data_IF_253372775978
#
_entry.id   IF_253372775978
#
_cell.length_a   1.000
_cell.length_b   1.000
_cell.length_c   1.000
_cell.angle_alpha   90.00
_cell.angle_beta   90.00
_cell.angle_gamma   90.00
#
_symmetry.space_group_name_H-M   'P 1'
#
loop_
_entity.id
_entity.type
_entity.pdbx_description
1 polymer ?
#
# COMPACT_ATOMS: atom_id res chain seq x y z
N UNK A 1 -51.14 5.12 -24.94
CA UNK A 1 -49.60 5.00 -25.00
C UNK A 1 -48.90 4.24 -26.51
N UNK A 2 -47.82 4.73 -27.06
CA UNK A 2 -47.81 4.11 -28.23
C UNK A 2 -46.53 2.98 -27.17
N UNK A 3 -46.48 1.72 -27.55
CA UNK A 3 -45.48 0.84 -26.75
C UNK A 3 -44.31 1.23 -27.61
N UNK A 4 -43.74 2.05 -28.76
CA UNK A 4 -42.84 2.44 -29.07
C UNK A 4 -42.17 3.51 -28.23
N UNK A 5 -42.85 4.20 -27.40
CA UNK A 5 -42.50 5.62 -26.42
C UNK A 5 -42.58 5.02 -25.29
N UNK A 6 -43.30 3.65 -24.69
CA UNK A 6 -43.01 2.94 -23.91
C UNK A 6 -41.86 2.22 -23.58
N UNK A 7 -41.47 1.65 -25.06
CA UNK A 7 -39.57 1.07 -24.34
C UNK A 7 -38.80 2.02 -24.36
N UNK A 8 -38.64 3.33 -24.98
CA UNK A 8 -38.26 4.47 -25.14
C UNK A 8 -37.58 5.02 -23.95
N UNK A 9 -39.31 5.13 -22.75
CA UNK A 9 -39.03 5.57 -21.23
C UNK A 9 -38.38 4.59 -20.98
N UNK A 10 -38.99 2.98 -20.53
CA UNK A 10 -37.86 2.07 -19.83
C UNK A 10 -36.92 1.99 -20.26
N UNK A 11 -36.25 2.07 -21.62
CA UNK A 11 -34.53 2.32 -21.82
C UNK A 11 -33.90 3.80 -21.01
N UNK A 12 -34.43 4.21 -21.26
CA UNK A 12 -34.16 5.69 -20.68
C UNK A 12 -34.09 5.93 -19.12
N UNK A 13 -34.73 4.87 -18.49
CA UNK A 13 -35.00 4.48 -16.92
C UNK A 13 -34.06 3.67 -16.55
N UNK A 14 -33.60 2.88 -17.14
CA UNK A 14 -32.59 2.01 -17.09
C UNK A 14 -30.56 2.47 -17.03
N UNK A 15 -30.86 3.88 -18.14
CA UNK A 15 -29.40 4.13 -18.15
C UNK A 15 -29.69 4.91 -17.17
N UNK A 16 -30.78 5.51 -16.47
CA UNK A 16 -30.28 6.42 -15.33
C UNK A 16 -30.13 5.47 -14.07
N UNK A 17 -30.79 4.36 -13.80
CA UNK A 17 -30.32 3.30 -12.83
C UNK A 17 -28.89 2.76 -12.63
N UNK A 18 -28.22 3.17 -13.91
CA UNK A 18 -26.82 2.56 -14.16
C UNK A 18 -25.97 3.54 -13.52
N UNK A 19 -26.36 4.63 -13.44
CA UNK A 19 -25.72 5.84 -13.09
C UNK A 19 -25.35 6.27 -11.56
N UNK A 20 -26.67 5.79 -10.65
CA UNK A 20 -27.15 6.14 -9.62
C UNK A 20 -25.79 5.09 -8.65
N UNK A 21 -25.52 4.15 -9.45
CA UNK A 21 -24.45 3.28 -8.47
C UNK A 21 -23.08 3.69 -8.18
N UNK A 22 -22.57 4.71 -8.74
CA UNK A 22 -21.81 4.86 -8.79
C UNK A 22 -21.27 6.13 -7.48
N UNK A 23 -21.97 6.34 -6.92
CA UNK A 23 -21.81 7.44 -5.50
C UNK A 23 -20.85 6.74 -4.40
N UNK A 24 -19.64 6.90 -4.12
CA UNK A 24 -18.72 7.20 -3.24
C UNK A 24 -18.44 6.46 -2.65
N UNK A 25 -17.60 5.44 -2.78
CA UNK A 25 -17.05 4.73 -2.12
C UNK A 25 -15.36 5.34 -2.75
N UNK A 26 -14.64 5.93 -0.79
CA UNK A 26 -13.83 6.51 -1.24
C UNK A 26 -12.60 5.60 -1.80
N UNK A 27 -12.19 5.76 -2.97
CA UNK A 27 -11.05 5.27 -3.13
C UNK A 27 -9.91 4.69 -2.94
N UNK A 28 -9.72 3.40 -2.55
CA UNK A 28 -8.50 2.29 -1.98
C UNK A 28 -7.95 1.53 -2.59
N UNK A 29 -6.17 1.99 -2.62
CA UNK A 29 -5.72 1.07 -3.47
C UNK A 29 -4.36 0.29 -2.44
N UNK A 30 -4.71 -0.83 -2.92
CA UNK A 30 -3.79 -1.65 -2.09
C UNK A 30 -2.57 -1.83 -3.27
N UNK A 31 -1.02 -1.75 -2.43
CA UNK A 31 0.15 -2.17 -3.03
C UNK A 31 0.47 -3.47 -2.58
N UNK A 32 1.62 -4.42 -3.10
CA UNK A 32 2.20 -5.07 -2.56
C UNK A 32 3.66 -5.03 -2.91
N UNK A 33 4.91 -5.67 -1.72
CA UNK A 33 6.24 -5.43 -2.24
C UNK A 33 7.05 -6.62 -2.27
N UNK A 34 7.39 -7.16 -3.09
CA UNK A 34 7.61 -6.65 -4.48
C UNK A 34 6.30 -7.18 -5.14
N UNK A 35 5.23 -5.65 -6.02
CA UNK A 35 4.19 -5.47 -5.99
C UNK A 35 3.57 -5.39 -7.39
N UNK A 36 2.45 -5.81 -7.76
CA UNK A 36 1.01 -5.28 -8.80
C UNK A 36 0.35 -4.51 -8.04
N UNK A 37 0.05 -3.53 -8.02
CA UNK A 37 -0.66 -2.00 -7.70
C UNK A 37 -2.12 -3.08 -8.30
N UNK A 38 -2.85 -2.74 -7.15
CA UNK A 38 -4.73 -3.03 -7.02
C UNK A 38 -5.56 -1.72 -6.99
N UNK A 39 -6.39 -1.45 -7.92
CA UNK A 39 -7.36 -0.48 -7.44
C UNK A 39 -8.48 -0.91 -7.50
N UNK A 40 -9.03 -0.79 -6.14
CA UNK A 40 -10.28 -1.45 -6.13
C UNK A 40 -11.03 0.26 -6.07
N UNK A 41 -11.66 -0.14 -6.90
CA UNK A 41 -13.18 1.24 -6.86
C UNK A 41 -13.17 2.70 -6.53
N UNK A 42 -13.49 3.53 -7.38
CA UNK A 42 -13.88 4.93 -6.79
C UNK A 42 -14.55 6.07 -7.22
N UNK A 43 -14.26 6.94 -6.78
CA UNK A 43 -15.27 8.07 -7.51
C UNK A 43 -13.87 9.23 -7.94
N UNK A 44 -12.55 8.88 -7.74
CA UNK A 44 -11.71 9.39 -8.51
C UNK A 44 -10.48 8.43 -8.81
N UNK A 45 -10.39 8.14 -10.37
CA UNK A 45 -9.40 7.08 -10.12
C UNK A 45 -7.66 7.67 -9.46
N UNK A 46 -7.06 6.80 -8.67
CA UNK A 46 -5.69 7.37 -8.15
C UNK A 46 -4.75 6.56 -8.97
N UNK A 47 -4.13 7.54 -8.97
CA UNK A 47 -2.67 7.08 -9.84
C UNK A 47 -1.44 7.00 -9.54
N UNK A 48 -0.85 6.01 -8.96
CA UNK A 48 0.25 6.27 -8.19
C UNK A 48 1.35 5.12 -8.27
N UNK A 49 2.33 5.27 -8.23
CA UNK A 49 3.61 4.08 -7.88
C UNK A 49 3.81 3.55 -6.89
N UNK A 50 4.16 2.24 -6.47
CA UNK A 50 5.00 1.75 -5.38
C UNK A 50 6.11 1.40 -5.65
N UNK A 51 7.15 0.98 -4.21
CA UNK A 51 8.25 -0.06 -4.61
C UNK A 51 7.95 -1.32 -5.30
N UNK A 52 8.66 -1.68 -6.17
CA UNK A 52 8.33 -3.50 -6.84
C UNK A 52 8.98 -3.90 -5.52
N UNK A 53 10.10 -3.80 -5.08
CA UNK A 53 11.17 -4.24 -3.47
C UNK A 53 11.47 -3.45 -2.70
N UNK A 54 11.73 -4.21 -1.51
CA UNK A 54 12.43 -3.15 -0.52
C UNK A 54 13.88 -4.48 -0.54
N UNK A 55 15.12 -3.66 -0.78
CA UNK A 55 16.17 -4.77 -0.71
C UNK A 55 16.65 -4.55 0.76
N UNK A 56 16.86 -6.10 1.53
CA UNK A 56 17.66 -6.21 2.63
C UNK A 56 18.80 -7.50 2.49
N UNK A 57 20.01 -6.84 2.53
CA UNK A 57 20.79 -7.89 2.70
C UNK A 57 21.30 -7.87 4.22
N UNK A 58 22.01 -9.26 4.23
CA UNK A 58 22.88 -9.29 5.87
C UNK A 58 24.07 -9.86 5.05
N UNK A 59 25.21 -9.07 5.39
CA UNK A 59 26.65 -8.84 5.09
C UNK A 59 27.38 -9.11 6.15
N UNK A 60 28.03 -9.89 6.63
CA UNK A 60 28.92 -10.24 7.47
C UNK A 60 28.40 -10.03 8.76
N UNK A 61 26.89 -10.38 9.40
CA UNK A 61 26.23 -10.19 10.02
C UNK A 61 25.64 -8.52 9.92
N UNK A 62 25.50 -8.30 9.30
CA UNK A 62 25.33 -6.73 9.46
C UNK A 62 23.85 -6.58 8.13
N UNK A 63 23.07 -5.82 8.78
CA UNK A 63 21.75 -5.49 8.15
C UNK A 63 21.82 -4.82 7.15
N UNK A 64 21.72 -4.41 6.05
CA UNK A 64 21.74 -3.31 4.94
C UNK A 64 20.49 -3.32 4.40
N UNK A 65 19.68 -2.18 4.03
CA UNK A 65 18.85 -1.57 3.40
C UNK A 65 19.02 -0.43 2.65
N UNK A 66 18.65 -0.62 1.22
CA UNK A 66 18.74 0.66 -0.01
C UNK A 66 17.49 1.58 0.64
N UNK A 67 17.79 2.77 1.09
CA UNK A 67 16.81 3.56 0.75
C UNK A 67 16.55 4.35 -0.22
N UNK A 68 16.10 4.39 -1.13
CA UNK A 68 15.72 4.65 -2.13
C UNK A 68 14.59 4.36 -2.83
N UNK A 69 13.27 3.77 -2.30
CA UNK A 69 11.95 3.35 -2.30
C UNK A 69 11.24 4.85 -2.08
N UNK A 70 10.00 5.20 -3.31
CA UNK A 70 9.28 6.24 -2.87
C UNK A 70 7.52 5.73 -3.19
N UNK A 71 6.85 6.03 -2.98
CA UNK A 71 5.49 5.89 -2.92
C UNK A 71 5.53 7.32 -3.62
N UNK A 72 5.02 7.55 -5.48
CA UNK A 72 4.69 8.45 -6.10
C UNK A 72 3.39 8.12 -6.47
N UNK A 73 2.42 9.84 -6.05
CA UNK A 73 1.32 10.01 -6.67
C UNK A 73 2.07 10.14 -8.40
N UNK A 74 1.26 9.43 -9.38
CA UNK A 74 1.47 9.94 -10.56
C UNK A 74 -0.06 10.39 -10.96
N UNK A 75 -1.31 11.33 -10.66
CA UNK A 75 -2.51 11.77 -10.64
C UNK A 75 -2.14 13.16 -10.80
N UNK A 76 -2.91 14.00 -11.74
CA UNK A 76 -2.21 15.39 -11.61
C UNK A 76 -3.42 16.40 -11.35
N UNK A 77 -4.25 15.67 -10.49
CA UNK A 77 -5.09 16.05 -9.57
C UNK A 77 -4.98 15.35 -8.25
N UNK A 78 -5.52 15.91 -7.14
CA UNK A 78 -6.00 15.35 -5.80
C UNK A 78 -4.70 14.85 -5.00
N UNK A 79 -4.67 14.60 -3.58
CA UNK A 79 -3.56 14.02 -3.06
C UNK A 79 -3.98 12.44 -2.52
N UNK A 80 -3.14 11.61 -2.11
CA UNK A 80 -3.32 10.62 -1.82
C UNK A 80 -2.39 10.07 -0.53
N UNK A 81 -2.81 9.45 0.40
CA UNK A 81 -2.16 8.93 1.61
C UNK A 81 -2.17 7.46 1.93
N UNK A 82 -1.14 6.62 2.51
CA UNK A 82 -1.39 5.39 2.82
C UNK A 82 -2.17 5.50 3.88
N UNK A 83 -2.78 4.84 4.34
CA UNK A 83 -3.85 4.63 5.69
C UNK A 83 -4.13 3.64 5.89
N UNK A 84 -2.75 2.11 5.31
CA UNK A 84 -2.57 1.07 6.14
C UNK A 84 -1.24 0.16 5.42
N UNK A 85 -0.72 -0.34 6.80
CA UNK A 85 0.64 -0.70 5.90
C UNK A 85 0.51 -2.03 6.91
N UNK A 86 0.38 -3.19 5.63
CA UNK A 86 0.13 -4.65 6.42
C UNK A 86 1.64 -5.52 5.71
N UNK A 87 1.93 -6.52 6.66
CA UNK A 87 3.21 -7.27 6.72
C UNK A 87 3.09 -8.38 6.88
N UNK A 88 3.47 -9.35 5.92
CA UNK A 88 2.74 -10.94 5.59
C UNK A 88 4.57 -11.43 5.27
N UNK A 89 3.89 -12.58 6.15
CA UNK A 89 5.47 -13.52 6.08
C UNK A 89 5.22 -14.26 4.86
N UNK A 90 6.96 -14.22 3.64
CA UNK A 90 7.14 -15.15 3.07
C UNK A 90 7.62 -16.16 3.52
N UNK A 91 8.91 -16.48 3.03
CA UNK A 91 9.93 -17.73 3.21
C UNK A 91 10.31 -17.13 4.86
N UNK A 92 10.20 -16.23 5.43
CA UNK A 92 10.93 -15.85 6.96
C UNK A 92 9.39 -15.18 7.53
N UNK A 93 8.99 -15.98 8.74
CA UNK A 93 8.48 -15.26 9.81
C UNK A 93 8.39 -14.01 9.99
N UNK A 94 7.64 -12.89 10.57
CA UNK A 94 7.79 -11.81 10.66
C UNK A 94 7.69 -11.71 12.36
N UNK A 95 8.84 -10.98 12.69
CA UNK A 95 9.59 -10.98 14.43
C UNK A 95 8.69 -9.16 14.33
N UNK A 96 8.81 -8.97 16.22
CA UNK A 96 8.76 -7.93 16.76
C UNK A 96 9.91 -7.15 16.02
N UNK A 97 10.38 -5.90 16.05
CA UNK A 97 11.20 -5.46 15.45
C UNK A 97 11.79 -4.73 17.48
N UNK A 98 10.65 -4.32 18.07
CA UNK A 98 11.25 -3.91 19.16
C UNK A 98 11.83 -4.66 20.23
N UNK A 99 11.22 -5.64 20.12
CA UNK A 99 11.99 -6.78 20.86
C UNK A 99 12.06 -7.96 19.56
N UNK A 100 13.42 -7.80 19.32
CA UNK A 100 13.81 -8.91 18.55
C UNK A 100 14.22 -9.91 18.73
N UNK A 101 14.18 -10.89 18.86
CA UNK A 101 14.36 -12.57 19.32
C UNK A 101 14.64 -13.06 18.24
N UNK A 102 16.21 -13.26 17.74
CA UNK A 102 16.85 -14.35 17.06
C UNK A 102 16.14 -15.48 16.80
N UNK A 103 15.88 -16.30 16.09
CA UNK A 103 15.09 -17.63 15.47
C UNK A 103 16.03 -17.72 14.04
N UNK A 104 15.24 -19.15 13.92
CA UNK A 104 15.35 -19.60 12.61
C UNK A 104 14.85 -18.56 11.30
N UNK A 105 15.14 -17.73 10.15
CA UNK A 105 14.41 -16.96 9.38
C UNK A 105 13.27 -16.29 9.69
N UNK A 106 13.33 -15.61 10.46
CA UNK A 106 12.94 -14.23 11.11
C UNK A 106 13.24 -12.87 10.54
N UNK A 107 12.26 -12.29 10.07
CA UNK A 107 12.80 -10.92 9.89
C UNK A 107 11.84 -9.97 10.78
N UNK A 108 12.22 -8.65 10.86
CA UNK A 108 11.40 -7.68 11.40
C UNK A 108 11.60 -6.52 10.90
N UNK A 109 10.68 -5.84 10.59
CA UNK A 109 10.85 -4.47 9.58
C UNK A 109 10.50 -3.37 10.70
N UNK A 110 10.80 -1.95 10.44
CA UNK A 110 10.69 -0.95 10.57
C UNK A 110 10.21 0.51 9.10
N UNK A 111 9.35 0.79 9.16
CA UNK A 111 9.08 1.34 7.66
C UNK A 111 8.70 2.67 7.75
N UNK A 112 9.17 3.80 7.81
CA UNK A 112 8.72 5.06 8.17
C UNK A 112 8.52 5.16 9.54
N UNK A 113 9.74 4.73 10.64
CA UNK A 113 9.44 4.71 11.54
C UNK A 113 8.06 3.53 12.62
N UNK A 114 7.44 3.24 11.49
CA UNK A 114 6.33 2.17 11.72
C UNK A 114 6.84 0.87 11.94
N UNK A 115 6.86 -0.02 13.36
CA UNK A 115 7.44 -1.31 13.64
C UNK A 115 6.61 -2.61 13.70
N UNK A 116 6.99 -3.83 12.75
CA UNK A 116 6.23 -4.71 12.89
C UNK A 116 5.93 -5.49 14.72
N UNK A 117 5.34 -6.09 15.25
CA UNK A 117 5.07 -6.87 16.29
C UNK A 117 4.97 -7.83 16.12
N UNK A 118 4.69 -9.05 14.96
CA UNK A 118 4.44 -10.48 13.95
C UNK A 118 3.87 -9.83 12.67
N UNK A 119 3.27 -10.44 11.93
CA UNK A 119 2.64 -10.71 10.58
C UNK A 119 1.49 -9.51 11.08
N UNK A 120 1.06 -9.12 9.96
CA UNK A 120 0.03 -8.19 10.26
C UNK A 120 -0.03 -6.86 9.55
N UNK A 121 -1.16 -6.01 10.25
CA UNK A 121 -0.83 -4.71 10.26
C UNK A 121 -0.49 -4.04 11.00
N UNK A 122 0.57 -2.82 10.56
CA UNK A 122 1.63 -1.74 11.48
C UNK A 122 0.39 -1.16 11.98
N UNK A 123 0.79 -0.31 13.33
CA UNK A 123 0.68 0.87 13.93
C UNK A 123 0.94 1.58 13.54
N UNK A 124 0.55 3.09 12.56
CA UNK A 124 0.88 3.45 11.75
C UNK A 124 1.25 4.88 13.50
N UNK A 125 2.58 5.56 13.04
CA UNK A 125 2.76 6.50 13.93
C UNK A 125 2.56 7.35 12.83
N UNK A 126 2.02 9.01 13.81
CA UNK A 126 1.84 10.44 13.31
C UNK A 126 2.82 10.74 12.73
N UNK A 127 2.31 11.34 11.13
CA UNK A 127 3.77 11.64 10.28
C UNK A 127 4.47 10.79 9.37
N UNK A 128 4.15 9.35 9.49
CA UNK A 128 5.14 8.47 9.25
C UNK A 128 4.28 8.47 7.51
N UNK A 129 3.25 8.74 7.47
CA UNK A 129 2.74 8.87 5.85
C UNK A 129 1.93 10.05 5.73
N UNK A 130 2.31 11.05 5.30
CA UNK A 130 1.70 12.42 5.44
C UNK A 130 0.82 12.36 4.04
N UNK A 131 -0.16 13.16 3.49
CA UNK A 131 -0.28 12.92 2.47
C UNK A 131 0.57 13.65 1.02
N UNK A 132 0.25 13.09 -0.27
CA UNK A 132 1.53 12.95 -1.01
C UNK A 132 0.73 14.00 -2.39
N UNK A 133 0.78 15.09 -2.16
CA UNK A 133 0.20 15.84 -3.39
C UNK A 133 0.57 15.38 -4.43
N UNK A 134 -0.22 15.63 -5.63
CA UNK A 134 -0.03 16.01 -7.69
C UNK A 134 0.86 15.34 -7.89
N UNK A 135 1.91 14.62 -8.05
CA UNK A 135 2.98 14.97 -9.17
C UNK A 135 4.43 14.56 -8.24
N UNK A 136 3.85 13.91 -6.93
CA UNK A 136 4.90 14.46 -5.68
C UNK A 136 5.00 12.88 -5.12
N UNK A 137 6.33 12.68 -4.64
CA UNK A 137 6.41 11.44 -3.88
C UNK A 137 6.84 11.54 -2.51
N UNK A 138 6.86 10.23 -1.72
CA UNK A 138 6.64 9.95 -0.31
C UNK A 138 7.46 9.31 -0.36
N UNK A 139 8.84 9.37 0.21
CA UNK A 139 10.39 8.65 0.42
C UNK A 139 10.06 7.17 1.43
N UNK A 140 10.22 6.24 0.98
CA UNK A 140 9.76 4.88 1.86
C UNK A 140 11.09 4.65 2.34
N UNK A 141 11.65 4.86 3.66
CA UNK A 141 12.85 5.01 4.44
C UNK A 141 12.19 3.17 5.45
N UNK A 142 13.12 2.90 5.60
CA UNK A 142 13.09 1.12 6.03
C UNK A 142 13.91 0.89 7.03
N UNK A 143 14.28 -0.42 7.67
CA UNK A 143 15.23 -0.81 8.74
C UNK A 143 14.64 -2.49 8.51
N UNK A 144 15.66 -3.45 8.93
CA UNK A 144 15.16 -4.82 9.02
C UNK A 144 15.79 -4.99 9.98
N UNK A 145 15.77 -6.03 11.37
CA UNK A 145 16.59 -6.81 11.70
C UNK A 145 16.53 -8.62 11.15
N UNK A 146 17.42 -9.11 11.22
CA UNK A 146 17.30 -10.54 9.78
C UNK A 146 17.83 -11.77 10.93
N UNK A 147 17.01 -12.93 11.24
CA UNK A 147 18.14 -13.86 11.46
C UNK A 147 17.94 -14.97 10.46
N UNK A 148 18.85 -15.62 10.23
CA UNK A 148 18.60 -16.34 9.03
C UNK A 148 19.38 -17.90 9.24
N UNK A 149 18.87 -19.00 9.21
CA UNK A 149 19.69 -20.12 9.51
C UNK A 149 20.55 -20.96 8.41
N UNK A 150 20.57 -20.23 7.52
CA UNK A 150 21.44 -20.33 5.86
C UNK A 150 21.44 -18.99 5.25
N UNK A 151 22.76 -19.42 4.22
CA UNK A 151 22.38 -18.53 3.36
C UNK A 151 21.60 -18.16 2.44
N UNK A 152 20.65 -17.43 1.74
CA UNK A 152 19.74 -17.43 0.92
C UNK A 152 20.07 -16.09 -0.02
N UNK A 153 19.98 -16.36 -1.60
CA UNK A 153 19.76 -15.52 -2.38
C UNK A 153 18.49 -15.49 -2.69
N UNK A 154 18.37 -13.87 -2.80
CA UNK A 154 16.76 -13.44 -3.79
C UNK A 154 15.62 -14.22 -3.22
N UNK A 155 15.43 -14.46 -2.26
CA UNK A 155 13.98 -15.05 -1.33
C UNK A 155 12.94 -13.89 -1.15
N UNK A 156 11.58 -13.72 -1.40
CA UNK A 156 10.66 -13.52 -1.01
C UNK A 156 10.29 -13.63 0.85
N UNK A 157 11.38 -12.84 1.61
CA UNK A 157 11.47 -12.79 3.03
C UNK A 157 10.12 -12.49 3.41
N UNK A 158 9.59 -11.31 2.71
CA UNK A 158 8.34 -10.75 3.17
C UNK A 158 7.44 -10.34 2.39
N UNK A 159 6.45 -10.05 2.69
CA UNK A 159 5.56 -9.16 1.65
C UNK A 159 4.60 -7.95 2.27
N UNK A 160 4.96 -6.60 1.84
CA UNK A 160 4.50 -5.62 2.30
C UNK A 160 3.05 -4.73 1.60
N UNK A 161 2.07 -4.91 2.15
CA UNK A 161 1.00 -4.32 1.43
C UNK A 161 0.81 -2.89 1.81
N UNK A 162 0.54 -2.09 1.11
CA UNK A 162 0.04 -0.52 1.64
C UNK A 162 -1.21 -0.46 0.86
N UNK A 163 -2.20 0.42 1.96
CA UNK A 163 -3.41 0.40 1.26
C UNK A 163 -3.74 1.95 1.19
N UNK A 164 -3.85 2.73 -0.19
CA UNK A 164 -3.48 4.12 -0.72
C UNK A 164 -5.29 4.68 -0.47
N UNK A 165 -5.61 5.96 0.04
CA UNK A 165 -6.76 6.21 -0.11
C UNK A 165 -6.72 8.06 -1.00
N UNK A 166 -7.34 7.86 -1.52
CA UNK A 166 -7.65 9.36 -1.77
C UNK A 166 -7.78 10.57 -0.64
N UNK A 167 -7.23 11.90 -0.40
CA UNK A 167 -7.60 12.57 0.69
C UNK A 167 -8.16 13.90 0.07
N UNK A 168 -9.41 14.10 0.75
CA UNK A 168 -10.19 15.03 0.45
C UNK A 168 -9.00 16.61 0.99
N UNK A 169 -9.76 17.15 -0.37
CA UNK A 169 -9.20 18.86 -0.20
C UNK A 169 -9.33 19.47 0.57
N UNK A 170 -10.44 19.15 2.16
CA UNK A 170 -10.97 19.49 3.35
C UNK A 170 -9.35 19.20 4.10
N UNK A 171 -8.90 17.87 3.99
CA UNK A 171 -7.43 17.17 4.64
C UNK A 171 -5.88 17.71 4.39
N UNK A 172 -6.37 18.17 3.28
CA UNK A 172 -4.84 18.27 2.50
C UNK A 172 -4.50 19.81 3.04
N UNK A 173 -5.02 21.06 3.91
CA UNK A 173 -5.04 22.09 4.11
C UNK A 173 -4.07 22.18 5.48
#
# INVERSE_FOLDING_TARGET
>A
MDKKKLITLLLALTMILSLATGASAAETTEARVPVTLTVVNVAAPISCTVPACLPVSLVDGYVVCVNNAAITNTGKNGAIRVTKVDVQAGTFEIGNFDDFTASKNIIALSINGCNTKGAGALTLVDGAFPAIAAEKNLAIRYKAKVSASEAVTNVNAATIVFTIAAVSEKEAA
#
